data_IF_712307804952
#
_entry.id   IF_712307804952
#
_cell.length_a   1.000
_cell.length_b   1.000
_cell.length_c   1.000
_cell.angle_alpha   90.00
_cell.angle_beta   90.00
_cell.angle_gamma   90.00
#
_symmetry.space_group_name_H-M   'P 1'
#
loop_
_entity.id
_entity.type
_entity.pdbx_description
1 polymer ?
#
# COMPACT_ATOMS: atom_id res chain seq x y z
N UNK A 1 -10.48 6.19 -17.09
CA UNK A 1 -10.85 7.47 -17.20
C UNK A 1 -9.87 8.52 -17.12
N UNK A 2 -8.62 8.58 -16.88
CA UNK A 2 -7.57 9.34 -17.04
C UNK A 2 -7.37 9.44 -18.54
N UNK A 3 -7.05 8.33 -19.14
CA UNK A 3 -6.33 8.12 -20.22
C UNK A 3 -7.19 8.41 -21.51
N UNK A 4 -8.56 8.69 -21.29
CA UNK A 4 -9.96 8.70 -22.16
C UNK A 4 -9.97 10.70 -22.42
N UNK A 5 -9.67 11.03 -20.91
CA UNK A 5 -9.63 12.55 -20.59
C UNK A 5 -8.15 13.44 -21.52
N UNK A 6 -7.20 12.41 -21.73
CA UNK A 6 -5.92 12.77 -23.09
C UNK A 6 -6.14 12.16 -24.46
N UNK A 7 -7.55 11.87 -24.40
CA UNK A 7 -7.75 11.86 -26.15
C UNK A 7 -7.56 10.15 -26.61
N UNK A 8 -7.33 9.49 -25.68
CA UNK A 8 -7.15 7.66 -25.94
C UNK A 8 -8.36 7.28 -26.28
N UNK A 9 -8.62 6.61 -27.47
CA UNK A 9 -9.76 5.76 -27.65
C UNK A 9 -9.66 4.73 -26.06
N UNK A 10 -10.85 4.40 -25.83
CA UNK A 10 -10.86 3.01 -25.44
C UNK A 10 -10.97 1.75 -25.60
N UNK A 11 -10.70 1.77 -26.79
CA UNK A 11 -10.55 0.53 -27.36
C UNK A 11 -9.08 0.21 -27.47
N UNK A 12 -7.96 1.51 -28.23
CA UNK A 12 -6.53 1.43 -27.88
C UNK A 12 -6.60 1.18 -26.86
N UNK A 13 -7.18 1.90 -25.58
CA UNK A 13 -6.46 1.91 -24.04
C UNK A 13 -6.67 0.16 -23.78
N UNK A 14 -7.53 -0.42 -23.87
CA UNK A 14 -7.62 -1.89 -23.45
C UNK A 14 -7.00 -2.26 -24.39
N UNK A 15 -6.48 -2.10 -25.42
CA UNK A 15 -5.82 -2.97 -26.17
C UNK A 15 -4.56 -3.10 -25.40
N UNK A 16 -3.90 -1.86 -25.32
CA UNK A 16 -2.37 -1.59 -25.42
C UNK A 16 -2.62 -2.14 -23.53
N UNK A 17 -3.29 -1.74 -22.51
CA UNK A 17 -3.20 -1.77 -21.02
C UNK A 17 -3.89 -2.54 -20.37
N UNK A 18 -5.09 -3.28 -21.39
CA UNK A 18 -5.36 -4.27 -20.85
C UNK A 18 -7.17 -3.71 -20.06
N UNK A 19 -6.69 -4.17 -18.42
CA UNK A 19 -8.06 -3.40 -17.43
C UNK A 19 -7.03 -3.04 -16.51
N UNK A 20 -6.00 -3.35 -16.37
CA UNK A 20 -5.19 -2.35 -15.71
C UNK A 20 -4.56 -1.12 -15.75
N UNK A 21 -5.05 0.05 -16.80
CA UNK A 21 -4.07 0.67 -17.06
C UNK A 21 -3.34 1.84 -16.50
N UNK A 22 -2.29 1.99 -16.98
CA UNK A 22 -1.16 2.49 -15.97
C UNK A 22 -0.84 3.46 -17.45
N UNK A 23 -0.75 5.10 -16.33
CA UNK A 23 0.09 5.83 -17.35
C UNK A 23 1.23 6.45 -17.24
N UNK A 24 1.81 5.67 -18.37
CA UNK A 24 3.02 5.58 -18.58
C UNK A 24 3.92 6.55 -19.71
N UNK A 25 4.30 7.25 -19.54
CA UNK A 25 4.90 8.35 -20.47
C UNK A 25 4.51 10.00 -20.31
N UNK A 26 5.34 10.87 -21.29
CA UNK A 26 5.17 12.12 -20.99
C UNK A 26 4.08 12.83 -21.78
N UNK A 27 3.54 12.31 -22.40
CA UNK A 27 2.50 12.80 -23.89
C UNK A 27 1.02 12.98 -23.36
N UNK A 28 0.68 12.27 -21.92
CA UNK A 28 -0.83 12.91 -21.33
C UNK A 28 -0.50 14.36 -20.63
N UNK A 29 -1.92 14.62 -20.82
CA UNK A 29 -2.66 15.97 -20.28
C UNK A 29 -2.29 16.04 -18.41
N UNK A 30 -1.99 16.93 -18.28
CA UNK A 30 -2.26 17.55 -17.05
C UNK A 30 -2.99 17.05 -15.97
N UNK A 31 -4.55 17.40 -16.85
CA UNK A 31 -5.91 16.87 -16.20
C UNK A 31 -5.78 15.21 -15.87
N UNK A 32 -5.32 15.02 -16.84
CA UNK A 32 -4.64 13.26 -16.56
C UNK A 32 -4.24 12.81 -15.20
N UNK A 33 -3.00 13.26 -15.27
CA UNK A 33 -2.24 12.74 -14.42
C UNK A 33 -2.64 13.39 -12.91
N UNK A 34 -3.85 14.36 -13.03
CA UNK A 34 -4.33 14.81 -11.39
C UNK A 34 -5.23 14.05 -10.76
N UNK A 35 -5.90 13.62 -12.04
CA UNK A 35 -7.34 12.34 -11.75
C UNK A 35 -6.50 10.73 -11.22
N UNK A 36 -5.00 10.60 -12.06
CA UNK A 36 -4.47 9.43 -11.79
C UNK A 36 -4.05 9.49 -10.11
N UNK A 37 -3.44 10.67 -9.51
CA UNK A 37 -2.93 10.59 -8.39
C UNK A 37 -4.04 10.57 -7.54
N UNK A 38 -5.42 11.68 -7.79
CA UNK A 38 -6.17 11.38 -7.00
C UNK A 38 -7.08 9.95 -6.74
N UNK A 39 -6.76 9.20 -7.56
CA UNK A 39 -7.67 7.96 -7.69
C UNK A 39 -6.44 6.92 -6.22
N UNK A 40 -5.03 7.35 -6.82
CA UNK A 40 -4.24 6.59 -6.14
C UNK A 40 -4.79 6.86 -4.55
N UNK A 41 -4.65 8.40 -3.96
CA UNK A 41 -5.08 9.03 -2.68
C UNK A 41 -6.46 8.38 -2.37
N UNK A 42 -7.56 8.31 -3.02
CA UNK A 42 -8.37 7.72 -2.66
C UNK A 42 -8.58 6.03 -2.33
N UNK A 43 -7.66 5.24 -2.49
CA UNK A 43 -6.91 3.86 -3.04
C UNK A 43 -6.58 3.76 -1.27
N UNK A 44 -5.40 4.62 -1.28
CA UNK A 44 -4.59 4.93 0.03
C UNK A 44 -5.65 5.25 0.90
N UNK A 45 -6.43 5.78 0.99
CA UNK A 45 -7.43 6.23 2.27
C UNK A 45 -8.40 5.19 2.25
N UNK A 46 -8.93 4.53 1.57
CA UNK A 46 -9.98 3.28 1.44
C UNK A 46 -8.74 1.57 2.34
N UNK A 47 -7.74 1.85 2.25
CA UNK A 47 -7.12 1.21 2.79
C UNK A 47 -6.91 1.64 4.47
N UNK A 48 -6.63 2.76 4.61
CA UNK A 48 -6.42 3.29 5.77
C UNK A 48 -7.91 3.15 6.75
N UNK A 49 -8.77 3.16 6.15
CA UNK A 49 -10.45 3.60 6.43
C UNK A 49 -10.40 2.00 6.84
N UNK A 50 -10.58 0.86 5.84
CA UNK A 50 -10.55 -0.63 6.59
C UNK A 50 -9.65 -0.98 7.71
N UNK A 51 -8.57 -0.67 7.48
CA UNK A 51 -7.94 -1.12 8.82
C UNK A 51 -8.08 -0.65 9.65
N UNK A 52 -9.08 0.79 9.75
CA UNK A 52 -9.49 1.36 11.09
C UNK A 52 -10.75 0.84 11.36
N UNK A 53 -11.07 -0.16 10.26
CA UNK A 53 -12.79 -0.53 10.75
C UNK A 53 -12.03 -2.23 11.36
N UNK A 54 -11.53 -2.44 10.94
CA UNK A 54 -11.13 -4.09 11.54
C UNK A 54 -10.60 -3.99 12.80
N UNK A 55 -9.41 -2.78 12.96
CA UNK A 55 -8.89 -2.33 14.43
C UNK A 55 -10.05 -2.16 15.39
N UNK A 56 -11.04 -1.10 14.79
CA UNK A 56 -12.31 -0.87 15.81
C UNK A 56 -13.33 -1.84 16.53
N UNK A 57 -13.62 -2.69 15.44
CA UNK A 57 -14.23 -3.98 15.80
C UNK A 57 -13.40 -4.86 16.33
N UNK A 58 -12.41 -4.95 16.45
CA UNK A 58 -11.97 -6.24 16.95
C UNK A 58 -11.53 -5.85 18.30
N UNK A 59 -11.37 -4.18 18.88
CA UNK A 59 -10.50 -3.61 20.27
C UNK A 59 -12.38 -3.52 20.89
N UNK A 60 -13.37 -3.61 20.29
CA UNK A 60 -14.50 -3.49 20.79
C UNK A 60 -15.02 -4.85 21.18
N UNK A 61 -14.73 -5.88 20.83
CA UNK A 61 -15.28 -7.39 21.05
C UNK A 61 -14.10 -8.02 21.80
N UNK A 62 -13.02 -6.97 22.02
CA UNK A 62 -11.86 -7.54 23.29
C UNK A 62 -12.31 -7.26 24.62
N UNK A 63 -13.16 -6.03 24.47
CA UNK A 63 -14.05 -5.12 25.59
C UNK A 63 -14.73 -5.82 25.90
N UNK A 64 -15.83 -6.84 25.20
CA UNK A 64 -16.36 -7.73 25.23
C UNK A 64 -17.92 -7.03 25.03
N UNK A 65 -17.96 -6.20 23.81
CA UNK A 65 -18.75 -5.49 22.77
C UNK A 65 -18.88 -6.93 21.44
N UNK A 66 -19.52 -8.27 21.89
CA UNK A 66 -19.53 -9.10 20.94
C UNK A 66 -20.78 -8.70 19.44
N UNK A 67 -21.36 -7.77 19.75
CA UNK A 67 -22.39 -7.75 18.82
C UNK A 67 -21.94 -6.20 18.08
N UNK A 68 -21.12 -5.79 18.19
CA UNK A 68 -20.29 -4.42 17.49
C UNK A 68 -19.95 -4.73 15.74
N UNK A 69 -21.23 -4.13 15.01
CA UNK A 69 -21.73 -4.64 13.57
C UNK A 69 -20.86 -3.64 12.90
N UNK A 70 -20.47 -4.42 11.48
CA UNK A 70 -19.68 -3.83 10.57
C UNK A 70 -20.17 -2.18 10.14
N UNK A 71 -21.59 -2.43 10.16
CA UNK A 71 -22.19 -0.79 9.57
C UNK A 71 -22.07 0.31 10.91
N UNK A 72 -22.12 -0.06 11.74
CA UNK A 72 -21.69 0.91 13.63
C UNK A 72 -20.23 0.63 13.06
N UNK A 73 -19.30 0.21 12.75
CA UNK A 73 -17.87 0.76 12.51
C UNK A 73 -17.78 1.42 11.34
N UNK A 74 -18.50 1.47 10.34
CA UNK A 74 -18.59 2.28 8.98
C UNK A 74 -18.97 3.57 9.81
N UNK A 75 -20.15 3.45 9.80
CA UNK A 75 -20.64 4.74 10.26
C UNK A 75 -19.84 5.89 11.16
N UNK A 76 -18.84 5.38 12.34
CA UNK A 76 -17.81 5.85 13.14
C UNK A 76 -16.57 6.29 12.09
N UNK A 77 -16.44 5.52 11.20
CA UNK A 77 -15.07 5.93 10.32
C UNK A 77 -16.01 7.09 9.60
N UNK A 78 -17.17 7.28 8.76
CA UNK A 78 -17.93 8.30 7.87
C UNK A 78 -17.68 9.61 9.04
N UNK A 79 -18.15 9.41 10.40
CA UNK A 79 -17.71 10.91 11.20
C UNK A 79 -16.49 11.06 11.21
N UNK A 80 -15.85 9.65 11.04
CA UNK A 80 -14.06 10.37 11.44
C UNK A 80 -13.35 10.65 10.15
N UNK A 81 -13.64 10.71 9.58
CA UNK A 81 -12.96 10.72 7.82
C UNK A 81 -11.77 11.62 7.80
N UNK A 82 -12.56 12.72 8.29
CA UNK A 82 -11.46 13.97 9.17
C UNK A 82 -10.50 13.45 9.10
N UNK A 83 -10.21 12.71 10.41
CA UNK A 83 -9.33 12.64 11.21
C UNK A 83 -8.12 11.38 10.47
N UNK A 84 -8.59 10.14 9.75
CA UNK A 84 -8.21 9.24 9.65
C UNK A 84 -7.66 9.67 8.20
N UNK A 85 -7.61 10.91 7.36
CA UNK A 85 -6.97 11.39 6.26
C UNK A 85 -6.06 12.65 7.21
N UNK A 86 -6.44 13.28 7.60
CA UNK A 86 -5.68 14.56 8.10
C UNK A 86 -3.81 14.45 9.30
N UNK A 87 -4.24 12.71 9.81
CA UNK A 87 -3.24 12.56 11.13
C UNK A 87 -1.75 12.04 10.42
N UNK A 88 -1.64 11.55 8.89
CA UNK A 88 -0.48 11.13 8.37
C UNK A 88 -0.20 13.14 7.51
N UNK A 89 -1.09 13.59 7.45
CA UNK A 89 -0.74 14.61 6.95
C UNK A 89 -0.20 16.10 7.97
N UNK A 90 -0.55 16.00 9.02
CA UNK A 90 0.08 16.44 10.03
C UNK A 90 1.63 15.69 10.44
N UNK A 91 1.08 14.74 10.35
CA UNK A 91 2.94 14.21 10.67
C UNK A 91 3.57 15.07 9.71
N UNK A 92 3.56 14.78 8.90
CA UNK A 92 4.29 15.34 7.41
C UNK A 92 4.30 16.52 7.59
N UNK A 93 3.56 17.51 7.97
CA UNK A 93 3.11 19.27 7.98
C UNK A 93 4.81 19.59 9.01
N UNK A 94 4.30 18.64 10.21
CA UNK A 94 5.66 18.52 11.51
C UNK A 94 7.14 18.72 10.91
N UNK A 95 7.23 17.48 10.19
CA UNK A 95 8.40 17.23 9.72
C UNK A 95 8.99 18.42 8.85
N UNK A 96 8.07 18.51 7.92
CA UNK A 96 8.42 20.15 6.80
C UNK A 96 8.58 21.41 7.95
N UNK A 97 7.55 21.76 8.86
CA UNK A 97 8.19 22.44 9.82
C UNK A 97 9.52 22.81 10.71
N UNK A 98 9.92 21.09 11.17
CA UNK A 98 11.19 21.21 11.69
C UNK A 98 12.27 21.33 10.62
N UNK A 99 12.40 21.07 9.35
CA UNK A 99 13.36 21.54 8.50
C UNK A 99 13.27 22.90 8.18
N UNK A 100 12.35 23.50 7.99
CA UNK A 100 11.91 24.93 7.86
C UNK A 100 12.85 25.48 8.57
N UNK A 101 13.04 25.09 10.13
CA UNK A 101 13.68 25.97 10.75
C UNK A 101 14.91 25.67 10.73
N UNK A 102 15.51 24.36 10.80
CA UNK A 102 16.63 23.75 10.27
C UNK A 102 17.32 25.07 9.12
N UNK A 103 16.28 24.92 8.55
CA UNK A 103 17.15 26.19 7.17
C UNK A 103 16.74 27.73 7.32
N UNK A 104 15.97 28.17 8.24
CA UNK A 104 16.30 29.26 8.94
C UNK A 104 17.64 29.55 9.62
N UNK A 105 18.14 28.57 10.46
CA UNK A 105 18.95 28.90 11.15
C UNK A 105 20.41 29.02 10.67
N UNK A 106 20.56 27.96 9.28
CA UNK A 106 21.22 27.67 8.54
C UNK A 106 21.92 29.00 7.84
N UNK A 107 20.24 29.33 6.94
CA UNK A 107 20.57 30.88 6.49
C UNK A 107 21.09 32.42 7.49
N UNK A 108 20.60 31.95 8.73
CA UNK A 108 21.27 33.09 9.73
C UNK A 108 22.83 32.83 10.00
N UNK A 109 23.06 31.60 10.06
CA UNK A 109 24.92 31.37 10.08
C UNK A 109 25.38 31.38 8.61
N UNK A 110 25.12 31.80 7.93
CA UNK A 110 25.62 32.80 6.64
C UNK A 110 26.03 34.12 6.59
N UNK A 111 26.05 34.77 7.61
CA UNK A 111 26.60 35.76 7.73
C UNK A 111 27.51 36.35 8.04
N UNK A 112 28.29 37.19 7.92
CA UNK A 112 30.01 36.76 7.52
C UNK A 112 30.43 37.10 8.86
N UNK A 113 29.84 38.46 9.80
CA UNK A 113 30.29 38.29 10.98
C UNK A 113 29.41 37.84 12.51
N UNK A 114 28.48 37.61 12.00
CA UNK A 114 27.60 37.55 13.55
C UNK A 114 27.26 36.34 13.54
N UNK A 115 26.86 35.51 11.95
CA UNK A 115 26.97 34.01 11.74
C UNK A 115 27.28 33.04 12.32
N UNK A 116 29.09 33.38 12.56
CA UNK A 116 29.91 32.17 13.08
C UNK A 116 29.41 32.39 14.94
N UNK A 117 29.25 33.22 15.76
CA UNK A 117 28.95 33.59 16.72
C UNK A 117 27.73 32.49 17.32
N UNK A 118 26.39 32.95 16.37
CA UNK A 118 25.27 32.97 16.59
C UNK A 118 25.10 31.55 16.44
N UNK A 119 25.88 30.52 15.67
CA UNK A 119 25.98 29.08 15.42
C UNK A 119 26.26 28.46 16.99
N UNK A 120 27.39 28.51 17.17
CA UNK A 120 28.14 28.12 18.01
C UNK A 120 27.42 28.39 19.34
N UNK A 121 26.74 29.41 19.36
CA UNK A 121 25.80 29.82 20.67
C UNK A 121 24.38 28.67 20.69
N UNK A 122 23.80 28.39 19.52
CA UNK A 122 22.54 28.01 19.38
C UNK A 122 22.97 26.13 18.71
N UNK A 123 24.06 26.16 18.72
CA UNK A 123 24.73 24.73 18.13
C UNK A 123 24.10 23.35 19.06
N UNK A 124 23.72 23.72 20.51
CA UNK A 124 23.65 22.57 21.64
C UNK A 124 21.96 22.72 21.05
N UNK A 125 21.34 23.87 20.79
CA UNK A 125 19.34 23.82 20.18
C UNK A 125 19.23 22.98 18.91
N UNK A 126 20.50 23.28 17.90
CA UNK A 126 20.35 22.59 16.60
C UNK A 126 20.47 20.97 16.78
N UNK A 127 21.51 20.92 17.68
CA UNK A 127 21.88 19.15 17.44
C UNK A 127 20.49 18.93 18.40
N UNK A 128 19.89 18.89 18.91
CA UNK A 128 18.72 18.72 19.87
C UNK A 128 17.93 18.40 19.02
N UNK A 129 17.07 19.37 18.30
CA UNK A 129 16.05 20.05 16.76
C UNK A 129 16.27 18.62 16.21
N UNK A 130 17.84 18.18 15.64
CA UNK A 130 17.99 17.32 14.79
C UNK A 130 17.83 15.72 15.27
N UNK A 131 17.87 15.50 16.58
CA UNK A 131 17.61 14.46 17.28
C UNK A 131 16.11 14.06 17.17
N UNK A 132 15.83 15.27 17.48
CA UNK A 132 13.75 15.52 17.29
C UNK A 132 13.33 14.85 16.17
N UNK A 133 14.24 15.58 14.75
CA UNK A 133 13.70 15.44 13.59
C UNK A 133 13.84 14.37 13.33
N UNK A 134 14.93 13.43 13.41
CA UNK A 134 15.41 11.98 13.69
C UNK A 134 14.14 11.32 13.97
N UNK A 135 13.87 11.38 15.27
CA UNK A 135 12.60 10.76 16.27
C UNK A 135 10.98 11.04 15.50
N UNK A 136 10.97 12.34 15.36
CA UNK A 136 9.92 12.08 14.15
C UNK A 136 9.59 11.35 13.41
N UNK A 137 10.60 11.38 12.35
CA UNK A 137 10.90 10.55 10.84
C UNK A 137 10.52 9.01 11.12
N UNK A 138 11.22 8.32 12.62
CA UNK A 138 10.65 7.33 12.93
C UNK A 138 9.27 7.00 13.49
N UNK A 139 8.70 8.31 14.07
CA UNK A 139 7.11 8.16 14.50
C UNK A 139 6.47 8.36 13.41
N UNK A 140 6.38 9.30 12.42
CA UNK A 140 5.72 9.12 10.86
C UNK A 140 5.59 7.39 10.11
N UNK A 141 6.99 6.68 10.33
CA UNK A 141 6.90 5.42 9.55
C UNK A 141 5.81 4.45 10.89
N UNK A 142 6.37 4.63 12.09
CA UNK A 142 5.76 3.78 12.77
C UNK A 142 3.97 4.07 12.86
N UNK A 143 3.49 5.37 12.54
CA UNK A 143 2.44 5.63 12.76
C UNK A 143 1.62 5.05 11.53
N UNK A 144 1.97 4.44 10.29
CA UNK A 144 0.89 3.87 9.49
C UNK A 144 0.39 2.74 10.12
N UNK A 145 1.52 2.02 10.67
CA UNK A 145 0.96 0.97 11.68
C UNK A 145 -0.35 1.17 12.40
N UNK A 146 0.27 1.79 13.70
CA UNK A 146 -0.27 2.40 14.80
C UNK A 146 -1.78 3.12 14.39
N UNK A 147 -1.71 3.91 13.35
CA UNK A 147 -2.58 5.50 13.46
C UNK A 147 -4.07 4.55 13.02
N UNK A 148 -4.42 3.35 12.32
CA UNK A 148 -5.20 2.71 12.32
C UNK A 148 -6.39 2.48 13.66
N UNK A 149 -5.57 1.55 14.73
CA UNK A 149 -5.46 1.11 15.68
C UNK A 149 -5.79 2.18 16.78
N UNK A 150 -5.31 3.46 16.62
CA UNK A 150 -5.29 4.43 17.70
C UNK A 150 -6.56 5.33 17.68
N UNK A 151 -6.71 5.50 16.53
CA UNK A 151 -8.65 6.33 15.95
C UNK A 151 -9.43 4.89 16.28
N UNK A 152 -9.37 4.26 15.97
CA UNK A 152 -10.22 2.94 16.47
C UNK A 152 -10.51 3.27 17.78
N UNK A 153 -9.78 3.00 18.25
CA UNK A 153 -9.83 2.70 19.61
C UNK A 153 -10.12 3.69 21.00
N UNK A 154 -9.32 5.17 20.83
CA UNK A 154 -9.50 5.56 21.73
C UNK A 154 -10.56 6.80 21.38
N UNK A 155 -10.93 6.72 20.03
CA UNK A 155 -12.15 8.34 19.67
C UNK A 155 -11.10 9.52 19.85
N UNK A 156 -9.55 9.36 19.16
CA UNK A 156 -9.40 10.93 19.48
C UNK A 156 -9.38 11.64 18.03
N UNK A 157 -9.19 12.91 18.20
CA UNK A 157 -8.77 14.06 17.25
C UNK A 157 -7.29 13.78 16.67
N UNK A 158 -7.34 14.52 15.46
CA UNK A 158 -6.20 14.73 14.86
C UNK A 158 -5.15 14.70 15.54
N UNK A 159 -4.86 15.87 16.59
CA UNK A 159 -4.04 16.43 17.25
C UNK A 159 -3.60 15.36 18.52
N UNK A 160 -4.74 14.52 19.25
CA UNK A 160 -4.41 13.53 20.32
C UNK A 160 -3.93 12.40 19.56
N UNK A 161 -3.84 12.25 18.14
CA UNK A 161 -3.61 10.48 17.56
C UNK A 161 -2.18 10.94 16.85
N UNK A 162 -1.68 11.98 16.74
CA UNK A 162 -0.44 12.43 16.52
C UNK A 162 0.59 12.23 17.83
N UNK A 163 -0.14 12.67 19.42
CA UNK A 163 0.26 12.50 20.70
C UNK A 163 0.45 11.09 20.91
N UNK A 164 -0.52 10.31 20.57
CA UNK A 164 -0.53 9.18 20.71
C UNK A 164 0.43 8.53 20.52
N UNK A 165 1.05 8.75 18.64
CA UNK A 165 1.46 8.14 17.84
C UNK A 165 3.21 8.14 18.88
N UNK A 166 3.41 9.77 19.07
CA UNK A 166 5.01 10.60 19.77
C UNK A 166 5.19 9.14 21.17
N UNK A 167 3.89 9.56 22.00
CA UNK A 167 4.21 8.60 23.46
C UNK A 167 4.42 7.35 23.08
N UNK A 168 3.58 6.53 22.21
CA UNK A 168 3.75 5.24 22.09
C UNK A 168 4.83 4.96 21.49
N UNK A 169 5.45 5.59 20.79
CA UNK A 169 6.88 5.36 20.38
C UNK A 169 8.02 5.78 20.62
N UNK A 170 7.79 6.79 21.79
CA UNK A 170 9.32 6.85 22.56
C UNK A 170 8.89 5.86 23.91
N UNK A 171 7.86 5.51 24.39
CA UNK A 171 7.34 4.63 25.64
C UNK A 171 7.27 3.48 25.15
N UNK A 172 7.58 2.77 24.06
CA UNK A 172 7.11 1.47 24.02
C UNK A 172 8.47 0.84 22.80
N UNK A 173 8.94 1.41 22.15
CA UNK A 173 9.74 1.40 21.06
C UNK A 173 10.19 -0.50 20.85
N UNK A 174 10.15 -1.03 21.73
CA UNK A 174 10.86 -2.36 21.74
C UNK A 174 9.37 -3.16 21.70
N UNK A 175 8.14 -2.73 22.27
CA UNK A 175 7.27 -3.21 21.48
C UNK A 175 6.52 -3.29 20.13
N UNK A 176 6.77 -1.98 19.39
CA UNK A 176 6.91 -2.20 18.26
C UNK A 176 7.47 -2.42 17.36
N UNK A 177 8.93 -3.10 17.62
CA UNK A 177 9.80 -3.75 16.93
C UNK A 177 9.24 -5.43 16.82
N UNK A 178 9.18 -5.48 18.16
CA UNK A 178 9.38 -6.99 18.28
C UNK A 178 7.54 -7.38 18.02
N UNK A 179 6.90 -7.07 17.97
CA UNK A 179 5.99 -7.11 17.74
C UNK A 179 5.33 -7.17 16.44
N UNK A 180 6.11 -6.38 15.51
CA UNK A 180 5.70 -5.81 14.25
C UNK A 180 6.84 -7.36 13.49
N UNK A 181 8.03 -7.80 13.98
CA UNK A 181 8.86 -8.50 13.31
C UNK A 181 8.20 -10.06 13.84
N UNK A 182 7.42 -10.20 14.75
CA UNK A 182 6.70 -11.76 14.49
C UNK A 182 5.35 -11.71 13.93
N UNK A 183 5.03 -10.44 13.89
CA UNK A 183 3.41 -10.24 12.79
C UNK A 183 3.87 -10.55 11.60
N UNK A 184 4.97 -10.00 10.79
CA UNK A 184 5.15 -10.60 9.62
C UNK A 184 5.41 -12.13 8.93
N UNK A 185 5.72 -12.62 10.09
CA UNK A 185 5.59 -14.01 8.87
C UNK A 185 4.26 -14.66 9.45
N UNK A 186 3.44 -14.50 10.95
CA UNK A 186 2.36 -14.78 10.61
C UNK A 186 1.35 -14.51 9.25
N UNK A 187 1.57 -13.54 9.32
CA UNK A 187 0.61 -12.54 7.87
C UNK A 187 1.23 -13.46 6.72
N UNK A 188 2.18 -13.65 6.48
CA UNK A 188 2.92 -14.50 5.08
C UNK A 188 2.35 -15.80 5.67
N UNK A 189 2.01 -16.25 6.65
CA UNK A 189 1.65 -17.63 6.43
C UNK A 189 0.00 -17.55 6.54
N UNK A 190 -0.86 -16.42 6.66
CA UNK A 190 -2.25 -16.40 6.75
C UNK A 190 -2.92 -15.79 5.28
N UNK A 191 -1.78 -15.40 4.89
CA UNK A 191 -1.85 -14.71 2.93
C UNK A 191 -1.74 -16.18 2.07
N UNK A 192 -0.19 -16.83 2.68
CA UNK A 192 -0.21 -18.00 1.65
C UNK A 192 -1.53 -19.13 1.90
N UNK A 193 -2.14 -19.60 3.05
CA UNK A 193 -3.29 -20.19 3.74
C UNK A 193 -4.94 -19.82 2.92
N UNK A 194 -4.60 -18.74 2.96
CA UNK A 194 -5.81 -18.28 2.22
C UNK A 194 -5.70 -18.32 0.46
N UNK A 195 -4.66 -18.04 -0.07
CA UNK A 195 -4.59 -18.32 -1.53
C UNK A 195 -5.21 -19.70 -1.95
N UNK A 196 -3.69 -20.60 -1.17
CA UNK A 196 -4.10 -22.02 -1.23
C UNK A 196 -5.64 -22.37 -1.58
N UNK A 197 -6.54 -22.03 -0.09
CA UNK A 197 -8.12 -22.03 -0.38
C UNK A 197 -8.59 -21.25 -1.00
N UNK A 198 -8.10 -20.28 -2.04
CA UNK A 198 -8.88 -19.68 -2.94
C UNK A 198 -8.56 -20.46 -3.81
N UNK A 199 -7.17 -20.66 -4.48
CA UNK A 199 -6.89 -21.70 -5.57
C UNK A 199 -7.79 -22.70 -5.67
N UNK A 200 -7.62 -23.22 -4.31
CA UNK A 200 -8.65 -24.69 -4.64
C UNK A 200 -10.10 -24.66 -4.82
N UNK A 201 -10.57 -23.95 -4.62
CA UNK A 201 -11.84 -23.67 -4.85
C UNK A 201 -12.08 -23.06 -6.16
N UNK A 202 -11.07 -22.04 -6.92
CA UNK A 202 -11.29 -21.66 -8.47
C UNK A 202 -11.02 -23.59 -9.05
N UNK A 203 -9.79 -23.81 -8.87
CA UNK A 203 -10.14 -24.81 -9.78
C UNK A 203 -10.73 -25.70 -9.35
N UNK A 204 -11.65 -26.19 -8.85
CA UNK A 204 -12.72 -26.79 -8.32
C UNK A 204 -13.97 -26.66 -9.38
N UNK A 205 -14.36 -25.33 -9.40
CA UNK A 205 -14.82 -24.24 -10.26
C UNK A 205 -14.61 -25.11 -11.59
N UNK A 206 -13.63 -24.73 -11.76
CA UNK A 206 -12.98 -24.88 -13.58
C UNK A 206 -13.09 -26.10 -13.53
N UNK A 207 -13.05 -27.22 -12.65
CA UNK A 207 -13.38 -28.73 -13.46
C UNK A 207 -14.70 -28.95 -13.36
N UNK A 208 -15.42 -28.59 -12.31
CA UNK A 208 -17.24 -28.72 -12.88
C UNK A 208 -17.54 -28.10 -14.09
N UNK A 209 -16.97 -27.02 -14.11
CA UNK A 209 -17.57 -25.99 -15.84
C UNK A 209 -17.44 -26.89 -16.65
N UNK A 210 -15.47 -26.79 -17.20
CA UNK A 210 -14.72 -27.60 -17.95
C UNK A 210 -16.06 -29.33 -18.16
N UNK A 211 -16.33 -29.47 -17.09
CA UNK A 211 -16.86 -31.43 -17.55
C UNK A 211 -18.40 -30.69 -18.37
N UNK A 212 -19.07 -29.54 -17.43
CA UNK A 212 -20.46 -29.39 -17.89
C UNK A 212 -20.65 -28.65 -18.59
N UNK A 213 -19.64 -27.80 -18.95
CA UNK A 213 -19.48 -26.86 -20.44
C UNK A 213 -18.40 -26.86 -21.74
N UNK A 214 -17.48 -27.87 -21.56
CA UNK A 214 -16.80 -28.09 -22.79
C UNK A 214 -16.08 -26.71 -22.92
N UNK A 215 -15.90 -26.92 -24.71
CA UNK A 215 -14.99 -25.97 -25.10
C UNK A 215 -15.88 -24.50 -25.26
N UNK A 216 -16.96 -24.33 -24.84
CA UNK A 216 -17.36 -22.96 -24.98
C UNK A 216 -16.74 -22.56 -23.34
N UNK A 217 -16.55 -22.88 -22.34
CA UNK A 217 -15.93 -22.28 -20.96
C UNK A 217 -14.41 -22.25 -21.21
N UNK A 218 -14.19 -22.80 -21.70
CA UNK A 218 -12.59 -22.75 -21.98
C UNK A 218 -12.84 -21.58 -22.66
N UNK A 219 -13.30 -20.97 -23.84
CA UNK A 219 -12.95 -20.20 -25.05
C UNK A 219 -13.65 -18.79 -23.80
N UNK A 220 -14.47 -18.69 -23.34
CA UNK A 220 -14.98 -17.67 -22.51
C UNK A 220 -13.60 -17.32 -21.54
N UNK A 221 -13.08 -18.21 -20.79
CA UNK A 221 -12.31 -18.04 -19.91
C UNK A 221 -10.82 -17.54 -20.84
N UNK A 222 -10.32 -18.23 -21.41
CA UNK A 222 -8.98 -17.58 -22.32
C UNK A 222 -9.01 -16.34 -22.90
N UNK A 223 -10.90 -16.14 -23.00
CA UNK A 223 -11.08 -14.18 -24.05
C UNK A 223 -10.89 -13.78 -22.61
N UNK A 224 -11.63 -13.93 -21.40
CA UNK A 224 -11.33 -13.16 -19.82
C UNK A 224 -10.36 -12.94 -19.74
N UNK A 225 -9.07 -13.89 -19.57
CA UNK A 225 -7.69 -14.03 -19.30
C UNK A 225 -6.96 -12.67 -20.10
N UNK A 226 -7.16 -13.34 -21.33
CA UNK A 226 -6.36 -12.18 -22.38
C UNK A 226 -6.81 -10.58 -22.19
N UNK A 227 -7.77 -10.28 -22.20
CA UNK A 227 -8.63 -9.03 -21.46
C UNK A 227 -7.66 -7.90 -20.24
N UNK A 228 -7.42 -9.63 -19.14
CA UNK A 228 -6.84 -8.52 -17.94
C UNK A 228 -5.16 -8.36 -18.44
N UNK A 229 -4.52 -8.59 -19.61
CA UNK A 229 -3.34 -8.10 -19.32
C UNK A 229 -2.21 -8.14 -17.80
N UNK A 230 -2.19 -9.10 -17.89
CA UNK A 230 -0.95 -9.30 -16.67
C UNK A 230 0.38 -8.85 -16.82
N UNK A 231 0.63 -9.26 -17.99
CA UNK A 231 2.04 -9.18 -18.12
C UNK A 231 3.26 -8.13 -17.75
N UNK A 232 2.30 -6.62 -17.49
CA UNK A 232 3.32 -5.35 -16.33
C UNK A 232 3.40 -5.81 -15.22
N UNK A 233 1.93 -6.48 -14.45
CA UNK A 233 2.57 -6.91 -13.20
C UNK A 233 3.45 -8.19 -13.17
N UNK A 234 3.63 -9.18 -13.91
CA UNK A 234 4.18 -10.41 -13.98
C UNK A 234 5.95 -9.60 -14.52
N UNK A 235 6.13 -8.76 -15.66
CA UNK A 235 7.52 -8.40 -15.76
C UNK A 235 7.92 -7.65 -14.61
N UNK A 236 7.29 -6.92 -13.92
CA UNK A 236 7.72 -6.27 -12.95
C UNK A 236 8.08 -6.71 -11.69
N UNK A 237 7.06 -7.65 -11.27
CA UNK A 237 7.62 -8.81 -10.24
C UNK A 237 9.04 -9.00 -9.89
N UNK A 238 9.63 -8.34 -9.31
CA UNK A 238 11.03 -8.38 -8.65
C UNK A 238 11.29 -9.82 -8.23
N UNK A 239 11.53 -10.50 -9.17
CA UNK A 239 12.49 -11.99 -8.95
C UNK A 239 13.66 -11.24 -8.47
N UNK A 240 13.41 -11.53 -6.95
CA UNK A 240 15.23 -11.10 -6.37
C UNK A 240 15.79 -11.86 -5.88
N UNK A 241 16.68 -12.71 -6.54
CA UNK A 241 17.37 -13.37 -5.85
C UNK A 241 18.46 -13.09 -4.78
N UNK A 242 17.67 -13.18 -3.49
CA UNK A 242 18.31 -13.40 -2.60
C UNK A 242 20.68 -13.74 -2.50
N UNK A 243 20.77 -12.93 -2.84
CA UNK A 243 22.59 -13.13 -2.95
C UNK A 243 22.84 -12.04 -1.24
N UNK A 244 23.20 -13.14 -0.59
CA UNK A 244 24.11 -12.79 1.05
C UNK A 244 25.25 -12.34 0.46
N UNK A 245 25.39 -11.00 -0.25
CA UNK A 245 26.25 -10.09 -0.22
C UNK A 245 27.76 -10.58 1.34
N UNK A 246 28.54 -11.22 1.40
CA UNK A 246 29.74 -12.19 2.43
C UNK A 246 30.58 -11.04 2.38
N UNK A 247 30.29 -9.39 2.27
CA UNK A 247 31.60 -8.21 2.76
C UNK A 247 31.11 -7.66 3.64
N UNK A 248 32.70 -7.23 4.27
CA UNK A 248 32.48 -6.38 5.52
C UNK A 248 31.60 -5.43 6.47
N UNK A 249 31.44 -5.38 7.75
CA UNK A 249 30.34 -4.51 7.90
C UNK A 249 30.92 -3.19 8.22
N UNK A 250 30.26 -2.51 7.49
CA UNK A 250 30.17 -1.30 7.42
C UNK A 250 28.79 -0.25 7.13
N UNK A 251 28.83 0.77 8.08
CA UNK A 251 27.31 1.51 8.21
C UNK A 251 26.40 1.63 6.88
N UNK A 252 27.22 2.06 5.97
CA UNK A 252 26.69 2.03 4.09
C UNK A 252 26.25 0.88 4.06
N UNK A 253 26.46 -0.25 4.61
CA UNK A 253 26.36 -2.15 4.07
C UNK A 253 25.10 -2.27 4.99
N UNK A 254 25.21 -1.82 6.29
CA UNK A 254 23.93 -1.95 7.21
C UNK A 254 22.73 -1.29 6.68
N UNK A 255 22.68 -0.43 5.49
CA UNK A 255 21.60 0.58 5.60
C UNK A 255 21.40 -0.42 3.93
N UNK A 256 22.05 -0.76 3.52
CA UNK A 256 21.89 -1.44 2.11
C UNK A 256 21.27 -2.71 2.28
N UNK A 257 22.29 -3.34 3.17
CA UNK A 257 21.58 -4.97 3.62
C UNK A 257 19.64 -4.72 4.30
N UNK A 258 19.38 -3.46 5.04
CA UNK A 258 18.38 -3.60 5.52
C UNK A 258 17.21 -2.34 4.54
N UNK A 259 17.41 -1.80 3.35
CA UNK A 259 16.81 -1.59 2.23
C UNK A 259 16.80 -2.81 1.59
N UNK A 260 17.39 -4.01 1.45
CA UNK A 260 17.51 -4.93 0.50
C UNK A 260 16.60 -6.01 1.02
N UNK A 261 16.87 -5.90 2.41
CA UNK A 261 15.64 -7.53 3.18
C UNK A 261 14.49 -7.04 2.71
N UNK A 262 14.10 -5.29 3.25
CA UNK A 262 13.03 -4.45 3.14
C UNK A 262 12.15 -4.43 1.86
N UNK A 263 13.12 -4.61 0.56
CA UNK A 263 12.71 -5.07 -0.40
C UNK A 263 12.59 -6.28 -0.64
N UNK A 264 13.10 -7.34 -0.24
CA UNK A 264 13.34 -8.29 -0.71
C UNK A 264 11.65 -8.74 0.01
N UNK A 265 11.62 -8.90 1.17
CA UNK A 265 9.90 -8.73 1.99
C UNK A 265 9.29 -8.18 1.45
N UNK A 266 9.35 -7.29 1.08
CA UNK A 266 8.24 -6.42 -0.31
C UNK A 266 7.67 -7.33 -1.50
N UNK A 267 9.08 -8.02 -1.94
CA UNK A 267 9.00 -8.97 -3.24
C UNK A 267 8.42 -10.20 -2.84
N UNK A 268 8.74 -10.40 -1.76
CA UNK A 268 7.91 -12.21 -1.34
C UNK A 268 6.26 -12.06 -0.91
N UNK A 269 6.51 -10.77 -0.07
CA UNK A 269 5.00 -10.40 -0.17
C UNK A 269 4.03 -10.16 -1.16
N UNK A 270 4.67 -9.36 -2.37
CA UNK A 270 3.93 -9.18 -3.29
C UNK A 270 3.95 -10.71 -4.64
N UNK A 271 5.08 -11.51 -4.67
CA UNK A 271 4.76 -12.40 -4.92
C UNK A 271 4.35 -13.75 -4.16
N UNK A 272 3.46 -13.60 -3.35
CA UNK A 272 2.80 -14.32 -2.26
C UNK A 272 1.32 -13.17 -2.82
N UNK A 273 1.56 -12.49 -3.22
CA UNK A 273 -0.08 -11.92 -3.72
C UNK A 273 -0.27 -12.53 -4.87
N UNK A 274 0.73 -12.59 -6.04
CA UNK A 274 0.62 -12.87 -6.72
C UNK A 274 0.31 -14.40 -7.10
N UNK A 275 0.90 -14.95 -6.67
CA UNK A 275 0.63 -16.49 -5.93
C UNK A 275 -1.17 -16.87 -5.24
N UNK A 276 -1.49 -16.10 -4.87
CA UNK A 276 -2.88 -15.94 -4.56
C UNK A 276 -3.57 -15.33 -5.29
N UNK A 277 -3.22 -15.30 -6.80
CA UNK A 277 -4.26 -15.68 -8.12
C UNK A 277 -4.19 -16.69 -8.63
N UNK A 278 -5.29 -17.06 -8.79
CA UNK A 278 -5.46 -18.73 -9.10
C UNK A 278 -4.21 -18.50 -10.55
N UNK A 279 -4.18 -19.71 -11.09
CA UNK A 279 -2.77 -19.79 -11.65
C UNK A 279 -3.85 -19.56 -13.16
N UNK A 280 -3.97 -18.26 -13.60
CA UNK A 280 -4.50 -18.12 -15.06
C UNK A 280 -3.74 -18.30 -16.38
N UNK A 281 -3.44 -19.80 -16.42
CA UNK A 281 -2.48 -19.85 -17.40
C UNK A 281 -3.74 -20.78 -18.60
N UNK A 282 -4.32 -20.47 -19.11
CA UNK A 282 -5.40 -21.20 -20.34
C UNK A 282 -4.62 -21.00 -21.57
N UNK A 283 -4.61 -22.08 -22.29
CA UNK A 283 -4.28 -22.16 -23.36
C UNK A 283 -4.74 -21.31 -24.25
N UNK A 284 -4.11 -21.16 -25.53
CA UNK A 284 -4.18 -19.96 -26.41
C UNK A 284 -5.14 -20.38 -27.84
N UNK A 285 -5.03 -21.88 -27.70
CA UNK A 285 -6.12 -22.60 -28.80
C UNK A 285 -7.69 -22.37 -28.85
N UNK A 286 -7.85 -21.58 -28.28
CA UNK A 286 -9.46 -20.61 -28.66
C UNK A 286 -9.59 -20.76 -30.27
N UNK A 287 -10.68 -21.80 -30.45
CA UNK A 287 -11.45 -21.67 -31.99
C UNK A 287 -12.15 -20.31 -32.02
N UNK A 288 -12.79 -19.86 -33.47
CA UNK A 288 -13.81 -19.09 -33.51
C UNK A 288 -14.59 -18.36 -32.56
N UNK A 289 -14.40 -17.48 -31.69
CA UNK A 289 -15.21 -16.85 -30.72
C UNK A 289 -16.65 -16.45 -30.86
N UNK A 290 -17.99 -16.92 -30.50
CA UNK A 290 -18.93 -16.25 -30.66
C UNK A 290 -19.26 -14.69 -30.18
N UNK A 291 -19.82 -13.97 -30.46
CA UNK A 291 -20.16 -12.65 -30.06
C UNK A 291 -21.03 -12.75 -28.60
N UNK A 292 -21.68 -13.99 -27.92
CA UNK A 292 -22.15 -14.10 -26.79
C UNK A 292 -20.95 -14.87 -25.91
N UNK A 293 -19.75 -15.58 -26.46
CA UNK A 293 -18.73 -15.94 -25.52
C UNK A 293 -17.41 -14.53 -25.01
N UNK A 294 -17.45 -13.30 -26.53
CA UNK A 294 -16.75 -12.08 -25.84
C UNK A 294 -17.29 -11.32 -24.91
N UNK A 295 -19.06 -11.71 -25.02
CA UNK A 295 -19.86 -10.76 -23.64
C UNK A 295 -19.57 -11.42 -22.50
N UNK A 296 -19.61 -12.86 -22.26
CA UNK A 296 -19.66 -13.26 -21.18
C UNK A 296 -17.95 -13.64 -20.71
N UNK A 297 -17.22 -13.52 -21.26
CA UNK A 297 -15.58 -13.40 -21.12
C UNK A 297 -15.38 -11.85 -20.43
N UNK A 298 -15.78 -10.81 -21.18
CA UNK A 298 -15.82 -9.28 -20.60
C UNK A 298 -16.21 -9.28 -19.30
N UNK A 299 -17.44 -9.43 -19.45
CA UNK A 299 -18.04 -9.48 -17.61
C UNK A 299 -16.99 -10.56 -16.77
N UNK A 300 -16.72 -11.35 -17.58
CA UNK A 300 -16.21 -12.59 -16.31
C UNK A 300 -14.77 -11.61 -15.93
N UNK A 301 -14.09 -11.30 -16.94
CA UNK A 301 -12.71 -10.62 -16.65
C UNK A 301 -13.23 -9.69 -15.83
N UNK A 302 -13.64 -8.60 -15.36
CA UNK A 302 -14.46 -7.87 -14.70
C UNK A 302 -13.85 -7.95 -13.60
N UNK A 303 -15.05 -9.71 -13.08
CA UNK A 303 -14.75 -10.24 -11.61
C UNK A 303 -13.84 -10.21 -11.16
N UNK A 304 -12.48 -10.86 -12.18
CA UNK A 304 -11.64 -11.29 -11.62
C UNK A 304 -10.50 -9.96 -11.43
N UNK A 305 -10.97 -9.01 -11.75
CA UNK A 305 -10.58 -7.34 -10.56
C UNK A 305 -10.73 -7.54 -8.93
N UNK A 306 -11.81 -8.06 -8.55
CA UNK A 306 -12.16 -8.02 -7.35
C UNK A 306 -11.68 -9.35 -6.55
#
# INVERSE_FOLDING_TARGET
>A
MAMILSGVKINEALYDYGLYPHLSGTDFSTLSWLIYYAGIIFWAFSILASSTAVSSITIRQLRGDNFYSVNDAFDQILKKWKTILFTPVTLILILLVLIMIGVFFALLGSISFVGPLLVVITYPLLFLGSIFLIFSYLVFISSFSLYPSAVGAYDEDTIGSVFHAYHTTFNQPWRILTYNTLLLPLVILSMKLLSWFCQLGFNLLNLLFEQVMGSSYSNVMSYALSVLNLDFILANAPLYEITFLTDAWSFQNLVSVFVNILTSLFAEIFNIILSCLPLLEYTTDGGYITSLETIAGLILSISFIF
#
